data_IF_675406588581
#
_entry.id   IF_675406588581
#
_cell.length_a   1.000
_cell.length_b   1.000
_cell.length_c   1.000
_cell.angle_alpha   90.00
_cell.angle_beta   90.00
_cell.angle_gamma   90.00
#
_symmetry.space_group_name_H-M   'P 1'
#
loop_
_entity.id
_entity.type
_entity.pdbx_description
1 polymer ?
#
# COMPACT_ATOMS: atom_id res chain seq x y z
N UNK A 1 3.75 -7.04 -4.01
CA UNK A 1 1.93 -7.08 -4.23
C UNK A 1 1.11 -8.11 -4.75
N UNK A 2 1.42 -8.80 -6.17
CA UNK A 2 0.25 -9.62 -6.43
C UNK A 2 0.11 -11.28 -6.10
N UNK A 3 1.48 -11.19 -4.97
CA UNK A 3 1.51 -12.96 -4.69
C UNK A 3 0.58 -12.94 -3.19
N UNK A 4 0.70 -11.22 -2.71
CA UNK A 4 -0.32 -10.74 -1.30
C UNK A 4 -1.83 -11.20 -1.40
N UNK A 5 -2.38 -10.25 -3.37
CA UNK A 5 -3.65 -10.34 -3.67
C UNK A 5 -4.17 -12.03 -3.66
N UNK A 6 -3.23 -12.96 -4.69
CA UNK A 6 -3.66 -14.32 -4.36
C UNK A 6 -3.85 -15.12 -3.46
N UNK A 7 -3.18 -14.69 -2.50
CA UNK A 7 -2.98 -15.57 -1.01
C UNK A 7 -4.43 -14.90 -0.15
N UNK A 8 -5.08 -13.76 -0.59
CA UNK A 8 -6.08 -13.49 0.09
C UNK A 8 -7.04 -13.55 -0.84
N UNK A 9 -7.11 -13.89 -2.15
CA UNK A 9 -8.23 -14.80 -2.79
C UNK A 9 -8.59 -15.81 -2.71
N UNK A 10 -7.69 -16.98 -1.76
CA UNK A 10 -8.55 -18.35 -1.70
C UNK A 10 -9.29 -18.24 -0.34
N UNK A 11 -9.03 -17.14 0.63
CA UNK A 11 -9.88 -16.87 1.83
C UNK A 11 -10.97 -15.72 2.26
N UNK A 12 -10.86 -15.01 1.40
CA UNK A 12 -11.28 -13.81 1.57
C UNK A 12 -13.01 -13.43 0.81
N UNK A 13 -13.11 -14.93 0.37
CA UNK A 13 -14.76 -14.66 -1.02
C UNK A 13 -14.51 -13.53 -1.63
N UNK A 14 -12.95 -13.02 -1.89
CA UNK A 14 -13.18 -11.73 -3.20
C UNK A 14 -13.02 -12.54 -4.81
N UNK A 15 -14.25 -12.26 -4.88
CA UNK A 15 -14.09 -12.80 -6.50
C UNK A 15 -12.90 -11.91 -7.39
N UNK A 16 -12.62 -10.86 -7.34
CA UNK A 16 -11.82 -9.95 -7.97
C UNK A 16 -10.25 -10.13 -7.46
N UNK A 17 -9.81 -11.25 -6.70
CA UNK A 17 -8.11 -11.59 -6.26
C UNK A 17 -7.75 -12.63 -7.43
N UNK A 18 -8.18 -12.69 -8.68
CA UNK A 18 -7.92 -13.71 -9.67
C UNK A 18 -6.93 -13.05 -10.45
N UNK A 19 -6.04 -13.57 -10.93
CA UNK A 19 -4.86 -12.68 -12.15
C UNK A 19 -4.92 -12.08 -12.77
N UNK A 20 -6.16 -12.36 -14.05
CA UNK A 20 -6.83 -11.22 -14.52
C UNK A 20 -7.07 -9.71 -14.22
N UNK A 21 -7.65 -9.92 -12.84
CA UNK A 21 -8.23 -8.72 -12.44
C UNK A 21 -7.07 -7.82 -11.53
N UNK A 22 -5.88 -8.84 -10.88
CA UNK A 22 -5.01 -8.11 -10.28
C UNK A 22 -3.80 -7.48 -11.25
N UNK A 23 -3.67 -7.84 -12.68
CA UNK A 23 -3.13 -7.08 -13.09
C UNK A 23 -3.46 -6.33 -14.04
N UNK A 24 -4.89 -5.99 -14.07
CA UNK A 24 -5.73 -4.73 -14.12
C UNK A 24 -5.61 -3.94 -13.33
N UNK A 25 -5.80 -3.97 -11.85
CA UNK A 25 -5.83 -3.19 -10.89
C UNK A 25 -4.49 -2.76 -10.92
N UNK A 26 -3.25 -3.28 -10.87
CA UNK A 26 -2.09 -3.08 -10.40
C UNK A 26 -1.65 -1.88 -11.86
N UNK A 27 -2.32 -1.99 -12.67
CA UNK A 27 -2.33 -1.03 -14.01
C UNK A 27 -3.07 0.01 -13.84
N UNK A 28 -3.97 0.05 -13.62
CA UNK A 28 -5.31 1.33 -13.01
C UNK A 28 -4.60 1.91 -12.02
N UNK A 29 -3.26 1.79 -10.90
CA UNK A 29 -2.99 1.83 -10.42
C UNK A 29 -2.04 2.84 -10.63
N UNK A 30 -0.89 2.44 -11.46
CA UNK A 30 -0.02 3.31 -11.97
C UNK A 30 -0.38 4.42 -13.14
N UNK A 31 -1.88 3.89 -13.63
CA UNK A 31 -1.90 4.95 -14.26
C UNK A 31 -2.76 5.91 -14.05
N UNK A 32 -3.31 6.01 -12.98
CA UNK A 32 -4.78 6.90 -12.36
C UNK A 32 -4.28 7.18 -11.42
N UNK A 33 -3.76 6.60 -10.06
CA UNK A 33 -3.55 6.55 -9.05
C UNK A 33 -1.92 7.47 -8.22
N UNK A 34 -1.25 6.58 -9.45
CA UNK A 34 0.08 7.19 -9.44
C UNK A 34 0.06 8.54 -9.40
N UNK A 35 -0.29 8.84 -10.62
CA UNK A 35 0.06 10.94 -10.80
C UNK A 35 -0.77 11.29 -9.35
N UNK A 36 -1.09 10.98 -8.70
CA UNK A 36 -2.06 11.76 -7.26
C UNK A 36 -0.83 12.27 -6.50
N UNK A 37 0.23 10.86 -6.26
CA UNK A 37 1.22 10.73 -5.42
C UNK A 37 2.39 12.12 -5.69
N UNK A 38 2.40 12.75 -6.93
CA UNK A 38 3.43 13.58 -7.96
C UNK A 38 2.28 14.86 -7.24
N UNK A 39 1.26 14.85 -7.17
CA UNK A 39 0.43 16.25 -6.97
C UNK A 39 0.48 16.24 -5.46
N UNK A 40 0.49 15.23 -4.86
CA UNK A 40 0.74 15.68 -3.43
C UNK A 40 2.44 15.47 -2.49
N UNK A 41 3.24 15.48 -3.30
CA UNK A 41 4.67 14.90 -2.91
C UNK A 41 5.19 15.53 -1.89
N UNK A 42 4.73 17.13 -1.65
CA UNK A 42 5.31 17.61 -0.20
C UNK A 42 4.22 17.68 0.68
N UNK A 43 3.38 16.54 0.57
CA UNK A 43 2.52 16.00 1.80
C UNK A 43 2.64 14.50 2.34
N UNK A 44 3.07 14.03 1.06
CA UNK A 44 3.14 12.18 1.20
C UNK A 44 4.33 11.97 2.03
N UNK A 45 4.75 11.46 2.36
CA UNK A 45 5.57 10.34 3.12
C UNK A 45 5.41 9.17 2.83
N UNK A 46 6.57 8.63 2.35
CA UNK A 46 6.63 6.95 1.30
C UNK A 46 7.40 6.17 2.56
N UNK A 47 7.13 5.03 2.75
CA UNK A 47 7.67 3.93 3.49
C UNK A 47 7.73 2.81 3.13
N UNK A 48 8.70 2.25 2.73
CA UNK A 48 8.63 0.07 1.98
C UNK A 48 7.57 -0.57 3.01
N UNK A 49 7.12 -1.28 2.01
CA UNK A 49 5.89 -1.96 2.53
C UNK A 49 5.99 -3.43 1.88
N UNK A 50 7.73 -3.55 2.26
CA UNK A 50 8.11 -5.17 1.44
C UNK A 50 8.62 -5.94 2.98
N UNK A 51 8.43 -5.44 3.90
CA UNK A 51 9.00 -6.27 4.53
C UNK A 51 8.07 -6.74 5.49
N UNK A 52 8.06 -7.36 6.77
CA UNK A 52 6.99 -7.90 7.69
C UNK A 52 6.01 -6.84 8.39
N UNK A 53 5.06 -7.03 8.30
CA UNK A 53 3.78 -6.35 9.05
C UNK A 53 4.15 -5.50 10.15
N UNK A 54 4.95 -6.19 11.34
CA UNK A 54 5.72 -5.87 12.43
C UNK A 54 6.66 -4.71 12.13
N UNK A 55 7.83 -5.19 11.52
CA UNK A 55 8.57 -3.99 10.83
C UNK A 55 8.44 -3.14 10.50
N UNK A 56 7.29 -2.71 9.37
CA UNK A 56 6.77 -2.20 8.01
C UNK A 56 5.99 -1.06 9.17
N UNK A 57 5.51 -1.69 10.36
CA UNK A 57 4.98 -0.94 11.62
C UNK A 57 6.10 0.25 12.36
N UNK A 58 6.74 -0.75 12.87
CA UNK A 58 7.94 -0.07 13.81
C UNK A 58 8.11 0.69 13.33
N UNK A 59 8.99 0.53 11.53
CA UNK A 59 9.04 1.88 10.76
C UNK A 59 8.44 2.81 10.80
N UNK A 60 7.15 2.84 10.40
CA UNK A 60 5.93 4.10 10.70
C UNK A 60 5.75 4.78 11.85
N UNK A 61 5.96 4.02 13.09
CA UNK A 61 5.96 4.28 14.16
C UNK A 61 6.67 5.72 14.94
N UNK A 62 8.05 5.79 14.42
CA UNK A 62 8.19 7.38 14.95
C UNK A 62 8.14 8.17 14.71
N UNK A 63 7.76 8.21 12.71
CA UNK A 63 7.41 9.44 12.18
C UNK A 63 6.03 10.14 12.73
N UNK A 64 5.19 9.28 13.22
CA UNK A 64 3.66 9.39 13.50
C UNK A 64 3.74 10.12 15.02
N UNK A 65 4.79 9.08 15.55
CA UNK A 65 4.64 10.00 16.81
C UNK A 65 5.43 11.58 16.97
N UNK A 66 6.06 11.92 15.76
CA UNK A 66 7.21 12.80 15.49
C UNK A 66 5.92 14.27 15.44
N UNK A 67 4.79 13.73 14.88
CA UNK A 67 3.79 14.58 13.83
C UNK A 67 2.39 14.46 15.20
N UNK A 68 2.38 13.63 15.37
CA UNK A 68 1.25 13.30 16.81
C UNK A 68 1.31 13.59 18.35
N UNK A 69 2.54 13.70 18.98
CA UNK A 69 3.09 14.09 20.06
C UNK A 69 2.65 15.65 20.28
N UNK A 70 1.53 15.56 21.93
CA UNK A 70 0.72 17.18 21.78
C UNK A 70 1.96 18.34 22.29
N UNK A 71 2.34 19.01 21.85
CA UNK A 71 3.09 20.58 22.59
C UNK A 71 2.94 20.64 23.95
#
# INVERSE_FOLDING_TARGET
MHARLLKRGLTSGRVDDNEETIVKRIKTFHVESEPVLDKYKDMVHKFSAEEDPDKVFASITPFFDSITKPK
#
